data_IF_973153737799
#
_entry.id   IF_973153737799
#
_cell.length_a   1.000
_cell.length_b   1.000
_cell.length_c   1.000
_cell.angle_alpha   90.00
_cell.angle_beta   90.00
_cell.angle_gamma   90.00
#
_symmetry.space_group_name_H-M   'P 1'
#
loop_
_entity.id
_entity.type
_entity.pdbx_description
1 polymer ?
#
# COMPACT_ATOMS: atom_id res chain seq x y z
N UNK A 1 38.52 4.97 -20.46
CA UNK A 1 37.99 5.61 -19.25
C UNK A 1 36.18 5.64 -19.30
N UNK A 2 35.90 5.64 -20.10
CA UNK A 2 34.30 5.80 -20.96
C UNK A 2 33.58 4.75 -20.01
N UNK A 3 33.83 3.60 -19.86
CA UNK A 3 33.52 2.03 -19.91
C UNK A 3 32.71 2.10 -17.97
N UNK A 4 33.67 2.45 -17.23
CA UNK A 4 33.06 2.21 -15.93
C UNK A 4 31.92 3.50 -15.57
N UNK A 5 31.79 4.43 -16.53
CA UNK A 5 30.64 5.08 -16.36
C UNK A 5 29.19 4.93 -16.56
N UNK A 6 29.28 4.01 -17.42
CA UNK A 6 28.25 3.44 -18.24
C UNK A 6 27.43 2.14 -17.22
N UNK A 7 28.60 0.99 -16.94
CA UNK A 7 28.35 -0.02 -15.79
C UNK A 7 27.95 0.44 -14.40
N UNK A 8 28.25 2.13 -13.84
CA UNK A 8 27.37 2.36 -12.35
C UNK A 8 25.82 2.92 -12.64
N UNK A 9 25.61 3.42 -14.02
CA UNK A 9 24.49 3.68 -14.35
C UNK A 9 23.54 2.79 -14.54
N UNK A 10 23.95 1.72 -15.18
CA UNK A 10 23.02 0.22 -15.29
C UNK A 10 22.52 -0.29 -13.86
N UNK A 11 23.56 -0.30 -13.13
CA UNK A 11 23.94 -1.00 -11.96
C UNK A 11 22.81 -0.68 -10.93
N UNK A 12 22.76 1.29 -11.03
CA UNK A 12 22.04 1.76 -10.24
C UNK A 12 20.22 1.82 -10.83
N UNK A 13 19.94 1.81 -11.91
CA UNK A 13 18.83 1.23 -12.66
C UNK A 13 17.91 0.11 -12.79
N UNK A 14 18.81 -0.95 -12.35
CA UNK A 14 18.50 -2.42 -11.82
C UNK A 14 18.01 -2.17 -10.08
N UNK A 15 18.86 -2.06 -9.22
CA UNK A 15 18.66 -1.69 -8.27
C UNK A 15 17.26 -1.16 -8.01
N UNK A 16 16.91 0.00 -8.44
CA UNK A 16 15.69 0.76 -8.31
C UNK A 16 14.60 0.29 -8.68
N UNK A 17 14.65 -0.68 -9.82
CA UNK A 17 13.84 -1.47 -10.32
C UNK A 17 13.54 -2.86 -9.11
N UNK A 18 14.42 -3.41 -8.72
CA UNK A 18 14.50 -4.35 -7.52
C UNK A 18 13.48 -3.79 -6.52
N UNK A 19 14.31 -2.74 -6.45
CA UNK A 19 13.59 -2.03 -4.96
C UNK A 19 11.86 -2.07 -4.94
N UNK A 20 11.50 -1.14 -6.46
CA UNK A 20 10.45 -1.11 -6.64
C UNK A 20 9.43 -2.09 -6.86
N UNK A 21 9.72 -3.08 -7.37
CA UNK A 21 9.02 -4.40 -7.54
C UNK A 21 8.90 -5.22 -6.24
N UNK A 22 9.96 -5.48 -5.17
CA UNK A 22 9.77 -5.82 -3.92
C UNK A 22 8.77 -4.65 -2.68
N UNK A 23 9.18 -3.12 -3.26
CA UNK A 23 8.47 -2.87 -2.36
C UNK A 23 6.60 -3.04 -2.91
N UNK A 24 6.34 -3.46 -3.79
CA UNK A 24 4.88 -3.76 -4.55
C UNK A 24 4.38 -4.58 -3.83
N UNK A 25 5.34 -5.59 -3.97
CA UNK A 25 4.82 -7.21 -3.80
C UNK A 25 4.57 -7.30 -2.06
N UNK A 26 5.72 -6.65 -0.99
CA UNK A 26 5.19 -6.29 0.15
C UNK A 26 4.03 -5.75 0.60
N UNK A 27 4.21 -4.56 -0.11
CA UNK A 27 2.80 -3.70 -0.33
C UNK A 27 1.30 -4.55 -0.38
N UNK A 28 1.43 -5.67 -1.27
CA UNK A 28 0.31 -6.49 -1.55
C UNK A 28 0.23 -7.69 -0.83
N UNK A 29 1.03 -8.26 -0.19
CA UNK A 29 1.26 -8.94 0.67
C UNK A 29 0.38 -8.26 2.13
N UNK A 30 1.20 -7.08 2.58
CA UNK A 30 0.52 -6.70 3.73
C UNK A 30 -1.20 -6.26 3.78
N UNK A 31 -1.28 -5.50 2.84
CA UNK A 31 -2.86 -5.06 2.49
C UNK A 31 -3.36 -6.61 2.42
N UNK A 32 -2.85 -7.59 1.70
CA UNK A 32 -3.92 -8.62 2.15
C UNK A 32 -3.86 -9.47 3.24
N UNK A 33 -2.65 -9.42 3.77
CA UNK A 33 -2.60 -9.93 5.12
C UNK A 33 -3.51 -9.09 6.33
N UNK A 34 -3.53 -7.84 6.12
CA UNK A 34 -4.26 -6.90 6.68
C UNK A 34 -5.57 -7.32 7.07
N UNK A 35 -6.21 -7.46 5.82
CA UNK A 35 -7.70 -7.77 5.13
C UNK A 35 -7.93 -9.08 5.64
N UNK A 36 -7.38 -9.92 5.30
CA UNK A 36 -7.65 -11.51 5.03
C UNK A 36 -7.56 -12.11 6.74
N UNK A 37 -6.48 -11.50 7.80
CA UNK A 37 -6.40 -11.60 9.08
C UNK A 37 -7.10 -10.87 10.37
N UNK A 38 -7.86 -9.53 9.86
CA UNK A 38 -8.75 -8.71 10.86
C UNK A 38 -9.35 -9.46 11.52
N UNK A 39 -10.03 -10.59 11.52
CA UNK A 39 -10.69 -11.30 12.27
C UNK A 39 -10.10 -11.95 13.45
N UNK A 40 -9.05 -12.61 12.93
CA UNK A 40 -7.70 -12.90 13.71
C UNK A 40 -6.99 -11.89 14.87
N UNK A 41 -6.57 -10.88 13.95
CA UNK A 41 -6.04 -10.17 14.74
C UNK A 41 -6.54 -8.84 15.53
N UNK A 42 -8.23 -8.88 15.75
CA UNK A 42 -8.89 -8.45 16.42
C UNK A 42 -9.41 -9.54 17.50
N UNK A 43 -8.87 -10.70 17.56
CA UNK A 43 -9.71 -11.56 18.73
C UNK A 43 -8.24 -11.27 20.07
N UNK A 44 -7.03 -10.13 19.23
CA UNK A 44 -5.83 -9.72 20.31
C UNK A 44 -5.84 -8.24 20.36
N UNK A 45 -6.54 -7.66 19.25
CA UNK A 45 -6.35 -6.05 19.45
C UNK A 45 -7.92 -5.97 19.11
N UNK A 46 -9.10 -5.30 19.74
CA UNK A 46 -9.80 -5.70 19.35
C UNK A 46 -10.70 -3.81 18.78
N UNK A 47 -9.68 -3.45 18.90
CA UNK A 47 -9.26 -2.13 18.29
C UNK A 47 -8.87 -1.79 17.23
N UNK A 48 -8.72 -2.96 16.25
CA UNK A 48 -7.67 -2.97 15.10
C UNK A 48 -8.79 -3.09 14.49
N UNK A 49 -8.56 -1.83 13.14
CA UNK A 49 -8.92 -1.41 12.11
C UNK A 49 -7.83 -1.80 10.56
N UNK A 50 -8.13 -2.80 9.96
CA UNK A 50 -7.56 -3.03 8.39
C UNK A 50 -7.84 -1.88 7.60
N UNK A 51 -8.53 -1.11 7.90
CA UNK A 51 -8.53 0.37 6.79
C UNK A 51 -7.45 1.06 7.41
N UNK A 52 -7.25 1.11 8.63
CA UNK A 52 -6.39 2.16 8.98
C UNK A 52 -4.75 1.99 9.06
N UNK A 53 -4.51 0.17 9.50
CA UNK A 53 -3.57 -0.12 9.05
C UNK A 53 -3.16 -0.21 7.14
N UNK A 54 -3.95 -0.97 6.71
CA UNK A 54 -3.84 -0.95 4.65
C UNK A 54 -3.54 1.06 4.69
N UNK A 55 -4.25 1.88 5.14
CA UNK A 55 -3.90 3.11 4.90
C UNK A 55 -1.95 3.60 5.30
N UNK A 56 -2.19 3.39 6.39
CA UNK A 56 -0.28 3.80 7.47
C UNK A 56 0.46 3.21 6.58
N UNK A 57 0.06 1.11 6.06
CA UNK A 57 0.85 1.05 5.18
C UNK A 57 1.45 1.65 3.52
N UNK A 58 0.12 1.81 3.22
CA UNK A 58 0.30 2.84 1.91
C UNK A 58 1.14 3.97 2.11
N UNK A 59 0.72 4.61 2.87
CA UNK A 59 1.12 6.23 3.21
C UNK A 59 2.67 5.73 3.32
N UNK A 60 3.38 5.26 4.72
CA UNK A 60 4.68 4.99 4.89
C UNK A 60 4.99 4.43 3.07
N UNK A 61 4.76 3.26 2.33
CA UNK A 61 5.06 2.98 1.75
C UNK A 61 5.32 4.44 0.04
N UNK A 62 3.88 5.18 -0.10
CA UNK A 62 3.95 6.50 -1.00
C UNK A 62 5.62 7.28 -0.50
N UNK A 63 5.38 7.58 0.73
CA UNK A 63 6.51 8.62 1.38
C UNK A 63 7.82 8.25 0.98
N UNK A 64 8.18 6.73 1.62
CA UNK A 64 9.53 6.30 1.40
C UNK A 64 9.33 6.25 0.14
N UNK A 65 8.81 5.95 -0.77
CA UNK A 65 9.30 6.22 -2.61
C UNK A 65 9.31 7.62 -2.74
N UNK A 66 9.03 8.02 -2.56
CA UNK A 66 9.23 10.21 -2.47
C UNK A 66 10.08 10.37 -2.22
N UNK A 67 10.65 10.06 -1.15
CA UNK A 67 11.68 10.14 -0.29
C UNK A 67 12.90 9.44 -1.16
N UNK A 68 13.09 8.52 -1.75
CA UNK A 68 13.93 8.05 -2.57
C UNK A 68 14.12 8.73 -3.96
N UNK A 69 12.91 8.95 -4.44
CA UNK A 69 13.26 9.90 -5.67
C UNK A 69 13.10 11.21 -5.94
N UNK A 70 12.86 11.68 -4.74
CA UNK A 70 13.24 13.08 -4.43
C UNK A 70 12.22 14.19 -5.16
N UNK A 71 10.90 13.24 -5.08
CA UNK A 71 9.74 14.40 -6.18
C UNK A 71 8.10 14.14 -5.14
N UNK A 72 8.51 15.35 -4.85
CA UNK A 72 7.25 15.76 -3.76
C UNK A 72 6.20 14.93 -4.93
N UNK A 73 5.65 15.31 -6.36
CA UNK A 73 4.54 14.79 -6.40
C UNK A 73 4.08 13.76 -6.01
N UNK A 74 5.18 13.03 -5.73
CA UNK A 74 4.86 10.85 -5.55
C UNK A 74 4.30 11.67 -3.86
N UNK A 75 5.13 12.45 -2.90
CA UNK A 75 3.88 12.28 -1.63
C UNK A 75 2.67 12.96 -1.25
N UNK A 76 2.75 14.05 -2.60
CA UNK A 76 1.02 14.30 -2.72
C UNK A 76 0.27 13.41 -3.19
N UNK A 77 1.10 12.36 -3.65
CA UNK A 77 -0.31 11.40 -4.42
C UNK A 77 -0.57 10.62 -3.49
N UNK A 78 0.93 10.44 -2.84
CA UNK A 78 0.71 8.76 -1.55
C UNK A 78 -0.56 9.50 -0.57
N UNK A 79 -0.62 11.23 -0.27
CA UNK A 79 -1.15 11.71 0.68
C UNK A 79 -2.65 11.41 0.18
N UNK A 80 -3.20 11.86 -0.82
CA UNK A 80 -4.59 11.54 -1.53
C UNK A 80 -4.85 10.27 -1.94
N UNK A 81 -4.18 9.45 -2.11
CA UNK A 81 -4.44 8.25 -1.98
C UNK A 81 -4.89 7.79 -0.73
N UNK A 82 -3.97 7.50 0.17
CA UNK A 82 -4.40 7.45 1.93
C UNK A 82 -5.97 8.03 2.46
N UNK A 83 -5.97 9.41 2.27
CA UNK A 83 -6.81 9.77 2.20
C UNK A 83 -8.39 9.46 1.24
N UNK A 84 -8.66 9.32 0.26
CA UNK A 84 -9.58 8.33 -0.42
C UNK A 84 -10.09 7.16 0.21
N UNK A 85 -8.84 5.90 0.97
CA UNK A 85 -8.91 4.93 1.41
C UNK A 85 -10.15 4.61 2.63
N UNK A 86 -10.22 5.30 3.19
CA UNK A 86 -11.77 5.88 3.95
C UNK A 86 -13.22 5.65 3.35
N UNK A 87 -12.92 6.81 2.75
CA UNK A 87 -13.92 7.04 1.66
C UNK A 87 -14.54 5.98 0.43
N UNK A 88 -13.76 4.97 -0.01
CA UNK A 88 -13.76 3.51 -0.99
C UNK A 88 -14.28 2.70 0.39
N UNK A 89 -13.75 2.47 1.24
CA UNK A 89 -14.17 2.15 2.40
C UNK A 89 -15.75 1.74 2.47
N UNK A 90 -15.96 2.94 2.73
CA UNK A 90 -17.02 3.20 3.06
C UNK A 90 -18.19 2.84 1.71
N UNK A 91 -17.76 3.00 0.94
CA UNK A 91 -18.79 3.01 -0.29
C UNK A 91 -18.61 1.23 -0.59
N UNK A 92 -17.63 0.62 -0.55
CA UNK A 92 -17.37 -0.91 -0.67
C UNK A 92 -18.37 -1.87 0.31
N UNK A 93 -18.37 -1.17 1.88
CA UNK A 93 -18.83 -1.68 2.40
C UNK A 93 -19.97 -1.43 2.49
N UNK A 94 -21.07 -0.43 2.16
CA UNK A 94 -21.69 -0.12 1.84
C UNK A 94 -22.77 -1.27 1.06
N UNK A 95 -22.09 -1.67 -0.32
CA UNK A 95 -22.46 -2.33 -1.56
C UNK A 95 -22.33 -4.09 -0.51
N UNK A 96 -21.67 -4.36 -0.04
CA UNK A 96 -21.50 -5.66 0.45
C UNK A 96 -22.75 -5.40 1.70
N UNK A 97 -23.13 -5.09 2.27
CA UNK A 97 -24.14 -4.83 2.92
C UNK A 97 -25.54 -5.04 1.69
N UNK A 98 -25.00 -4.38 1.15
CA UNK A 98 -26.33 -4.69 0.25
C UNK A 98 -26.72 -5.80 -0.57
N UNK A 99 -25.82 -6.58 -0.98
CA UNK A 99 -25.52 -7.81 -0.82
C UNK A 99 -26.08 -8.71 -0.13
N UNK A 100 -25.76 -8.61 1.52
CA UNK A 100 -25.81 -9.05 2.26
C UNK A 100 -27.50 -9.33 2.52
N UNK A 101 -28.19 -7.95 2.38
CA UNK A 101 -29.94 -7.82 2.55
C UNK A 101 -30.15 -8.89 1.35
N UNK A 102 -29.66 -9.09 0.35
CA UNK A 102 -30.26 -10.22 -0.79
C UNK A 102 -29.58 -11.41 -0.59
N UNK A 103 -29.11 -12.06 0.67
CA UNK A 103 -28.34 -13.44 0.72
C UNK A 103 -29.29 -13.77 2.12
N UNK A 104 -30.50 -14.90 1.78
CA UNK A 104 -30.62 -15.09 3.74
C UNK A 104 -30.52 -16.35 4.07
N UNK A 105 -29.20 -16.18 4.87
CA UNK A 105 -28.74 -17.42 5.44
C UNK A 105 -27.77 -15.98 6.79
#
# INVERSE_FOLDING_TARGET
MRTTLIAGHAVRTRFRKIVSTLSLALLFFAVTAGLFFDSFIKTYFPDFSAMLFVSAVIFLAGMAMAMIERNILIAILALAVTMMIPSLAEKLGGHLEHIRSFLPF
#
